data_IF_171963293037
#
_entry.id   IF_171963293037
#
_cell.length_a   1.000
_cell.length_b   1.000
_cell.length_c   1.000
_cell.angle_alpha   90.00
_cell.angle_beta   90.00
_cell.angle_gamma   90.00
#
_symmetry.space_group_name_H-M   'P 1'
#
loop_
_entity.id
_entity.type
_entity.pdbx_description
1 polymer ?
#
# COMPACT_ATOMS: atom_id res chain seq x y z
N UNK A 1 10.52 -14.86 -2.45
CA UNK A 1 10.52 -14.41 -3.44
C UNK A 1 11.63 -14.04 -3.96
N UNK A 2 12.49 -13.72 -5.21
CA UNK A 2 13.69 -13.21 -6.06
C UNK A 2 13.06 -11.97 -7.09
N UNK A 3 13.30 -10.69 -7.25
CA UNK A 3 13.37 -10.03 -7.53
C UNK A 3 13.98 -9.84 -8.67
N UNK A 4 13.91 -10.39 -9.81
CA UNK A 4 14.71 -10.07 -10.97
C UNK A 4 14.86 -9.47 -11.95
N UNK A 5 13.24 -8.23 -11.94
CA UNK A 5 13.21 -7.56 -12.63
C UNK A 5 11.90 -6.72 -12.06
N UNK A 6 12.41 -5.19 -12.17
CA UNK A 6 10.87 -4.14 -12.15
C UNK A 6 10.88 -2.72 -12.87
N UNK A 7 10.01 -2.91 -14.00
CA UNK A 7 9.77 -1.61 -15.11
C UNK A 7 8.37 -1.20 -14.38
N UNK A 8 8.54 0.18 -14.66
CA UNK A 8 7.13 1.29 -15.45
C UNK A 8 6.92 0.51 -16.29
N UNK A 9 5.35 0.33 -16.30
CA UNK A 9 4.57 0.35 -17.55
C UNK A 9 3.87 1.45 -17.80
N UNK A 10 3.08 2.22 -16.76
CA UNK A 10 1.87 2.87 -17.50
C UNK A 10 1.42 3.75 -15.87
N UNK A 11 1.08 5.18 -16.42
CA UNK A 11 0.75 5.61 -15.25
C UNK A 11 -0.90 6.32 -15.89
N UNK A 12 -1.73 6.30 -15.61
CA UNK A 12 -3.20 6.54 -15.85
C UNK A 12 -4.28 7.25 -14.39
N UNK A 13 -5.13 7.92 -14.65
CA UNK A 13 -6.77 7.56 -13.73
C UNK A 13 -7.56 6.98 -14.18
N UNK A 14 -7.84 5.82 -14.83
CA UNK A 14 -8.98 5.49 -15.36
C UNK A 14 -8.63 3.90 -15.05
N UNK A 15 -9.52 3.19 -14.77
CA UNK A 15 -9.44 1.33 -15.03
C UNK A 15 -8.98 0.82 -16.09
N UNK A 16 -10.20 1.31 -17.00
CA UNK A 16 -10.10 0.82 -18.26
C UNK A 16 -8.26 1.08 -18.91
N UNK A 17 -7.57 2.07 -18.68
CA UNK A 17 -6.56 2.00 -18.99
C UNK A 17 -5.05 1.69 -18.63
N UNK A 18 -5.54 0.55 -17.32
CA UNK A 18 -4.26 -0.39 -16.71
C UNK A 18 -4.11 -1.06 -17.80
N UNK A 19 -3.17 -2.35 -17.58
CA UNK A 19 -2.59 -3.23 -18.56
C UNK A 19 -3.62 -4.13 -18.59
N UNK A 20 -3.48 -4.74 -20.09
CA UNK A 20 -4.59 -5.48 -20.25
C UNK A 20 -3.86 -6.82 -19.91
N UNK A 21 -4.80 -7.84 -20.07
CA UNK A 21 -4.35 -9.33 -19.69
C UNK A 21 -4.82 -9.50 -17.75
N UNK A 22 -4.10 -10.65 -17.58
CA UNK A 22 -4.75 -11.04 -15.95
C UNK A 22 -3.67 -11.45 -14.70
N UNK A 23 -2.94 -10.77 -15.44
CA UNK A 23 -1.16 -10.91 -13.96
C UNK A 23 -2.44 -10.27 -12.74
N UNK A 24 -1.99 -10.80 -11.64
CA UNK A 24 -2.46 -10.26 -10.26
C UNK A 24 -1.61 -9.21 -10.16
N UNK A 25 -3.08 -8.07 -9.40
CA UNK A 25 -2.24 -6.85 -9.22
C UNK A 25 -2.29 -6.68 -7.59
N UNK A 26 -0.84 -6.04 -7.09
CA UNK A 26 -0.82 -6.11 -5.44
C UNK A 26 -0.34 -4.50 -5.43
N UNK A 27 -1.36 -3.91 -4.73
CA UNK A 27 -1.70 -2.40 -4.97
C UNK A 27 -0.92 -1.68 -3.46
N UNK A 28 -0.80 -0.42 -3.43
CA UNK A 28 -0.19 0.14 -2.01
C UNK A 28 -0.29 1.68 -2.27
N UNK A 29 -1.19 1.58 -0.99
CA UNK A 29 -1.92 3.12 -0.65
C UNK A 29 -1.29 3.37 0.59
N UNK A 30 -1.42 4.46 0.88
CA UNK A 30 -1.26 5.07 2.08
C UNK A 30 -1.39 6.68 2.60
N UNK A 31 -1.37 7.42 3.51
CA UNK A 31 -1.85 8.47 3.64
C UNK A 31 -0.07 9.40 2.96
N UNK A 32 -0.55 10.79 2.49
CA UNK A 32 1.24 11.02 2.15
C UNK A 32 2.06 11.51 2.91
N UNK A 33 3.69 11.05 2.69
CA UNK A 33 5.02 11.24 3.36
C UNK A 33 4.70 9.52 4.22
N UNK A 34 4.26 8.47 3.93
CA UNK A 34 3.84 7.63 4.97
C UNK A 34 5.53 6.66 4.10
N UNK A 35 5.81 6.87 3.22
CA UNK A 35 6.92 6.03 3.12
C UNK A 35 7.12 4.83 2.03
N UNK A 36 5.87 5.56 1.22
CA UNK A 36 4.88 4.40 0.15
C UNK A 36 6.69 4.45 -1.12
N UNK A 37 6.77 5.27 -1.95
CA UNK A 37 7.80 5.22 -2.63
C UNK A 37 8.92 4.40 -1.87
N UNK A 38 9.42 5.22 -1.28
CA UNK A 38 10.70 4.18 -0.25
C UNK A 38 10.38 2.49 -0.29
N UNK A 39 9.08 2.00 0.09
CA UNK A 39 9.12 0.61 0.56
C UNK A 39 9.02 0.03 -0.83
N UNK A 40 8.35 0.66 -1.82
CA UNK A 40 8.22 0.43 -3.32
C UNK A 40 9.85 -0.07 -3.73
N UNK A 41 10.81 1.23 -3.54
CA UNK A 41 12.10 0.80 -4.20
C UNK A 41 12.96 -0.41 -3.10
N UNK A 42 12.56 -0.48 -2.16
CA UNK A 42 13.23 -1.21 -0.97
C UNK A 42 12.86 -2.53 -1.64
N UNK A 43 11.33 -2.91 -2.01
CA UNK A 43 10.91 -3.86 -2.56
C UNK A 43 11.38 -4.78 -3.47
N UNK A 44 11.25 -4.08 -4.35
CA UNK A 44 11.99 -3.88 -6.30
C UNK A 44 13.31 -3.95 -6.01
N UNK A 45 14.01 -3.37 -4.76
CA UNK A 45 15.46 -3.24 -5.09
C UNK A 45 16.07 -2.09 -6.22
N UNK A 46 15.04 -1.45 -6.42
CA UNK A 46 15.79 -0.60 -7.48
C UNK A 46 15.28 1.15 -6.85
N UNK A 47 16.28 1.64 -6.45
CA UNK A 47 16.03 3.14 -5.58
C UNK A 47 15.65 4.26 -6.61
N UNK A 48 15.47 4.07 -7.67
CA UNK A 48 14.62 4.75 -9.22
C UNK A 48 13.25 4.57 -9.47
N UNK A 49 12.68 3.15 -8.77
CA UNK A 49 11.91 2.90 -9.98
C UNK A 49 10.77 3.84 -9.27
N UNK A 50 10.01 4.01 -7.95
CA UNK A 50 9.05 4.91 -7.67
C UNK A 50 9.44 6.19 -7.42
N UNK A 51 9.25 7.27 -7.48
CA UNK A 51 9.93 8.31 -7.23
C UNK A 51 9.19 9.53 -6.08
N UNK A 52 10.16 9.18 -5.07
CA UNK A 52 10.72 9.62 -3.94
C UNK A 52 10.56 10.99 -3.95
N UNK A 53 9.60 11.83 -2.88
CA UNK A 53 9.49 13.22 -2.59
C UNK A 53 9.31 13.56 -1.38
N UNK A 54 9.71 14.42 -0.90
CA UNK A 54 9.36 15.27 0.44
C UNK A 54 8.24 16.21 0.48
N UNK A 55 7.91 16.42 -0.79
CA UNK A 55 6.41 17.50 -1.26
C UNK A 55 5.40 16.20 -1.00
N UNK A 56 4.41 16.95 -0.18
CA UNK A 56 3.20 15.57 -0.37
C UNK A 56 2.86 16.06 -0.91
N UNK A 57 1.94 14.95 -2.22
CA UNK A 57 1.24 15.02 -3.03
C UNK A 57 1.22 15.30 -4.35
N UNK A 58 2.78 14.35 -4.79
CA UNK A 58 2.83 14.59 -6.16
C UNK A 58 2.32 13.71 -6.73
N UNK A 59 1.65 12.42 -6.52
CA UNK A 59 1.35 10.77 -6.81
C UNK A 59 0.13 10.59 -6.73
N UNK A 60 -0.34 11.49 -8.20
CA UNK A 60 -2.35 11.81 -8.38
C UNK A 60 -2.74 10.89 -9.36
N UNK A 61 -1.50 9.52 -9.52
CA UNK A 61 -1.76 8.72 -10.60
C UNK A 61 -1.63 7.35 -10.32
N UNK A 62 -2.72 6.31 -10.57
CA UNK A 62 -1.76 4.79 -10.74
C UNK A 62 -1.24 4.45 -11.33
N UNK A 63 0.24 4.26 -10.76
CA UNK A 63 1.64 3.29 -11.46
C UNK A 63 1.27 2.04 -11.18
N UNK A 64 1.58 1.48 -12.28
CA UNK A 64 1.91 0.14 -12.70
C UNK A 64 3.15 -0.41 -12.61
N UNK A 65 3.90 -0.78 -11.99
CA UNK A 65 5.41 -1.31 -12.14
C UNK A 65 5.03 -3.25 -12.57
N UNK A 66 5.86 -3.52 -12.93
CA UNK A 66 5.89 -4.63 -13.79
C UNK A 66 7.23 -5.72 -12.92
N UNK A 67 6.67 -6.73 -12.12
CA UNK A 67 7.46 -7.37 -11.68
C UNK A 67 7.95 -8.81 -12.13
N UNK A 68 8.86 -9.43 -12.23
CA UNK A 68 9.61 -10.56 -12.87
C UNK A 68 8.71 -10.88 -14.27
N UNK A 69 8.28 -10.18 -14.71
CA UNK A 69 6.80 -10.05 -15.78
C UNK A 69 5.90 -11.00 -15.34
N UNK A 70 5.59 -11.27 -13.73
CA UNK A 70 4.77 -11.96 -13.52
C UNK A 70 3.53 -11.77 -12.79
N UNK A 71 3.52 -10.53 -12.14
CA UNK A 71 2.77 -9.44 -11.31
C UNK A 71 3.37 -8.04 -11.68
N UNK A 72 2.15 -7.44 -11.49
CA UNK A 72 2.19 -5.50 -10.77
C UNK A 72 2.11 -5.61 -9.66
N UNK A 73 2.90 -4.42 -9.24
CA UNK A 73 3.33 -3.98 -8.21
C UNK A 73 2.53 -2.45 -8.22
N UNK A 74 1.45 -1.99 -8.08
CA UNK A 74 0.50 -0.95 -8.10
C UNK A 74 0.58 -0.06 -7.30
N UNK A 75 0.92 1.39 -7.31
CA UNK A 75 1.24 2.63 -6.77
C UNK A 75 -0.13 3.33 -6.70
N UNK A 76 -1.02 3.13 -5.68
CA UNK A 76 -2.23 4.63 -6.24
C UNK A 76 -1.76 5.91 -5.35
N UNK A 77 -2.71 6.58 -5.31
CA UNK A 77 -2.28 7.98 -5.26
C UNK A 77 -3.00 8.27 -3.36
N UNK A 78 -2.26 8.56 -2.80
CA UNK A 78 -2.80 8.82 -1.29
C UNK A 78 -3.74 9.59 -0.54
N UNK A 79 -4.37 8.87 0.43
CA UNK A 79 -5.05 9.42 0.74
C UNK A 79 -5.48 10.09 2.14
N UNK A 80 -6.57 10.99 2.24
CA UNK A 80 -5.88 12.04 3.46
C UNK A 80 -5.25 13.13 3.23
N UNK A 81 -5.04 13.67 2.21
CA UNK A 81 -4.45 15.17 1.96
C UNK A 81 -5.32 16.53 2.19
N UNK A 82 -5.04 16.70 3.26
CA UNK A 82 -6.37 18.29 3.79
C UNK A 82 -6.14 19.61 2.79
N UNK A 83 -4.47 19.55 2.67
CA UNK A 83 -4.38 20.75 1.80
C UNK A 83 -4.61 21.00 0.55
N UNK A 84 -5.18 20.33 0.36
CA UNK A 84 -5.69 20.35 -1.73
C UNK A 84 -7.16 21.20 -1.46
N UNK A 85 -7.47 21.15 -2.45
CA UNK A 85 -8.85 21.49 -2.68
C UNK A 85 -9.83 20.83 -2.71
N UNK A 86 -11.11 20.96 -2.17
CA UNK A 86 -12.08 19.98 -2.13
C UNK A 86 -12.04 18.77 -3.22
N UNK A 87 -12.62 19.77 -4.57
CA UNK A 87 -12.78 19.14 -5.95
C UNK A 87 -11.17 18.04 -5.98
N UNK A 88 -10.22 18.76 -5.61
CA UNK A 88 -8.95 17.79 -5.95
C UNK A 88 -9.13 16.58 -5.10
N UNK A 89 -9.38 16.41 -3.81
CA UNK A 89 -9.89 15.57 -2.84
C UNK A 89 -10.57 14.73 -3.14
N UNK A 90 -11.94 15.05 -3.82
CA UNK A 90 -13.12 14.49 -4.52
C UNK A 90 -12.05 13.15 -5.57
N UNK A 91 -12.01 14.23 -6.52
CA UNK A 91 -11.18 13.13 -7.64
C UNK A 91 -10.45 12.43 -7.53
N UNK A 92 -9.07 12.35 -6.39
CA UNK A 92 -8.22 11.98 -5.89
C UNK A 92 -9.27 10.59 -5.28
N UNK A 93 -10.21 10.57 -4.93
CA UNK A 93 -11.11 9.48 -4.22
C UNK A 93 -11.47 9.09 -4.93
N UNK A 94 -12.37 9.80 -5.67
CA UNK A 94 -12.83 9.37 -6.79
C UNK A 94 -12.06 7.73 -7.61
N UNK A 95 -10.72 7.97 -8.15
CA UNK A 95 -9.74 7.33 -8.61
C UNK A 95 -9.20 5.73 -7.69
N UNK A 96 -9.39 6.33 -6.36
CA UNK A 96 -8.85 5.28 -5.77
C UNK A 96 -9.87 4.30 -5.62
N UNK A 97 -11.54 4.85 -5.04
CA UNK A 97 -12.46 3.78 -5.16
C UNK A 97 -13.11 2.98 -6.00
N UNK A 98 -12.70 4.16 -7.68
CA UNK A 98 -12.62 2.97 -8.74
C UNK A 98 -11.59 1.88 -8.76
N UNK A 99 -10.77 2.28 -8.89
CA UNK A 99 -9.49 0.88 -8.61
C UNK A 99 -9.46 0.24 -7.62
N UNK A 100 -10.05 0.14 -7.00
CA UNK A 100 -10.18 -0.63 -5.84
C UNK A 100 -11.84 -1.62 -6.07
N UNK A 101 -12.20 -1.03 -6.11
CA UNK A 101 -14.04 -1.34 -6.43
C UNK A 101 -14.13 -2.22 -8.18
N UNK A 102 -13.77 -1.94 -8.92
CA UNK A 102 -13.53 -2.35 -10.60
C UNK A 102 -12.54 -2.85 -10.96
N UNK A 103 -11.37 -2.78 -10.36
CA UNK A 103 -9.77 -3.76 -10.93
C UNK A 103 -9.91 -5.21 -10.19
N UNK A 104 -10.95 -5.93 -11.07
CA UNK A 104 -10.71 -7.45 -11.25
C UNK A 104 -9.21 -8.09 -10.99
N UNK A 105 -8.23 -7.06 -11.86
CA UNK A 105 -6.77 -8.08 -10.88
C UNK A 105 -6.29 -7.65 -9.72
N UNK A 106 -6.76 -7.12 -9.00
CA UNK A 106 -6.75 -6.88 -7.87
C UNK A 106 -6.66 -7.90 -7.02
N UNK A 107 -5.72 -8.25 -6.07
CA UNK A 107 -5.49 -9.24 -5.23
C UNK A 107 -5.57 -9.19 -3.67
N UNK A 108 -5.02 -8.11 -3.68
CA UNK A 108 -4.50 -7.91 -2.19
C UNK A 108 -4.30 -6.23 -2.32
N UNK A 109 -4.90 -5.37 -1.47
CA UNK A 109 -4.45 -3.98 -0.75
C UNK A 109 -4.02 -3.98 -0.06
N UNK A 110 -2.20 -3.36 -0.15
CA UNK A 110 -1.19 -3.28 1.45
C UNK A 110 -1.67 -1.54 1.77
N UNK A 111 -2.30 -1.28 2.92
CA UNK A 111 -2.23 -0.17 3.66
C UNK A 111 -0.80 -0.01 4.20
N UNK A 112 -0.47 1.33 3.95
CA UNK A 112 0.73 1.75 4.32
C UNK A 112 0.23 2.52 6.19
N UNK A 113 0.69 2.31 7.14
CA UNK A 113 0.60 3.52 8.37
C UNK A 113 2.14 3.49 8.62
N UNK A 114 2.55 4.97 9.16
CA UNK A 114 3.33 5.29 10.20
C UNK A 114 3.37 4.72 11.49
N UNK A 115 4.17 3.50 11.97
CA UNK A 115 4.18 2.98 13.03
C UNK A 115 4.52 3.73 14.12
N UNK A 116 4.55 5.20 13.94
CA UNK A 116 4.70 6.06 15.63
C UNK A 116 3.07 6.51 15.56
N UNK A 117 2.28 6.45 14.78
CA UNK A 117 0.98 7.09 14.98
C UNK A 117 0.08 5.87 15.92
N UNK A 118 -0.62 6.88 16.32
CA UNK A 118 -1.97 5.85 17.30
C UNK A 118 -3.08 5.41 15.59
N UNK A 119 -3.89 4.82 15.97
CA UNK A 119 -5.35 5.04 14.67
C UNK A 119 -5.59 6.25 14.89
N UNK A 120 -5.51 6.59 13.88
CA UNK A 120 -6.53 8.22 13.41
C UNK A 120 -7.97 8.07 12.85
N UNK A 121 -9.22 8.98 12.83
CA UNK A 121 -10.08 8.22 12.30
C UNK A 121 -10.06 8.15 10.70
N UNK A 122 -9.68 8.74 10.14
CA UNK A 122 -9.45 8.91 8.72
C UNK A 122 -9.27 7.59 8.10
N UNK A 123 -7.72 6.70 9.19
CA UNK A 123 -7.30 5.61 8.72
C UNK A 123 -8.43 3.61 9.01
N UNK A 124 -8.82 4.57 10.11
CA UNK A 124 -10.00 3.69 10.41
C UNK A 124 -10.99 3.61 9.98
N UNK A 125 -11.77 5.33 9.45
CA UNK A 125 -12.80 4.64 7.77
C UNK A 125 -12.46 4.06 6.91
N UNK A 126 -11.33 4.21 6.80
CA UNK A 126 -10.63 3.32 5.41
C UNK A 126 -10.60 2.18 5.16
N UNK A 127 -10.18 1.70 6.51
CA UNK A 127 -10.52 0.03 6.53
C UNK A 127 -11.70 0.12 7.00
N UNK A 128 -12.65 0.20 7.15
CA UNK A 128 -14.39 0.21 7.34
C UNK A 128 -15.09 -0.22 6.53
N UNK A 129 -14.62 1.14 5.05
CA UNK A 129 -14.93 0.68 4.08
C UNK A 129 -14.26 -0.20 3.26
N UNK A 130 -13.27 -0.63 3.36
CA UNK A 130 -12.53 -1.56 2.68
C UNK A 130 -13.46 -3.56 3.14
N UNK A 131 -13.43 -3.35 4.63
CA UNK A 131 -14.65 -4.47 5.08
C UNK A 131 -15.87 -4.25 4.01
N UNK A 132 -16.57 -3.34 4.67
CA UNK A 132 -17.79 -3.35 3.96
C UNK A 132 -18.13 -3.45 2.54
N UNK A 133 -16.82 -3.10 1.54
CA UNK A 133 -16.62 -3.39 0.15
C UNK A 133 -16.24 -4.65 -0.33
N UNK A 134 -15.90 -5.94 0.58
CA UNK A 134 -15.61 -6.80 1.08
C UNK A 134 -13.65 -6.97 0.03
N UNK A 135 -12.80 -6.10 0.47
CA UNK A 135 -11.76 -5.62 -0.41
C UNK A 135 -10.39 -6.44 0.55
N UNK A 136 -10.07 -7.41 -0.07
CA UNK A 136 -9.39 -8.00 0.79
C UNK A 136 -7.82 -6.94 0.91
N UNK A 137 -6.82 -6.90 2.13
CA UNK A 137 -6.60 -6.30 2.50
C UNK A 137 -5.43 -6.61 3.42
N UNK A 138 -4.29 -6.08 3.76
CA UNK A 138 -3.12 -6.09 4.48
C UNK A 138 -2.71 -4.97 5.14
N UNK A 139 -1.91 -4.76 6.27
CA UNK A 139 -1.19 -3.47 7.13
C UNK A 139 -0.06 -3.65 6.88
N UNK A 140 0.53 -2.60 6.30
CA UNK A 140 2.29 -2.48 5.99
C UNK A 140 2.58 -0.92 7.60
N UNK A 141 2.97 -1.70 8.90
CA UNK A 141 3.62 -0.67 9.52
C UNK A 141 4.77 0.19 9.11
N UNK A 142 5.19 1.07 8.55
CA UNK A 142 6.31 1.70 7.95
C UNK A 142 6.94 2.32 9.05
N UNK A 143 8.47 3.08 8.68
CA UNK A 143 9.43 3.68 9.48
C UNK A 143 9.91 2.93 10.84
N UNK A 144 9.85 1.87 11.07
CA UNK A 144 10.28 1.14 12.09
C UNK A 144 11.69 1.46 12.73
N UNK A 145 12.56 1.67 11.99
CA UNK A 145 13.95 2.47 12.48
C UNK A 145 13.60 3.86 13.10
N UNK A 146 12.34 4.34 13.47
CA UNK A 146 12.42 5.14 14.11
C UNK A 146 11.93 4.50 15.38
N UNK A 147 11.49 4.08 15.49
CA UNK A 147 11.93 3.31 17.06
C UNK A 147 12.56 2.15 17.44
N UNK A 148 12.93 2.03 18.87
CA UNK A 148 13.25 0.84 18.85
C UNK A 148 12.36 -0.75 19.12
N UNK A 149 13.04 -1.68 18.76
CA UNK A 149 12.05 -2.95 18.26
C UNK A 149 11.01 -3.38 19.45
N UNK A 150 11.28 -2.66 20.45
CA UNK A 150 10.11 -3.19 21.40
C UNK A 150 9.39 -1.87 21.41
N UNK A 151 9.41 -0.93 21.50
CA UNK A 151 8.43 0.34 21.09
C UNK A 151 7.87 0.06 19.75
N UNK A 152 8.58 -0.57 18.87
CA UNK A 152 7.49 -0.55 17.43
C UNK A 152 6.51 -1.54 17.82
N UNK A 153 7.13 -2.89 18.46
CA UNK A 153 6.13 -3.97 18.97
C UNK A 153 4.82 -3.78 19.47
N UNK A 154 5.33 -2.54 20.27
CA UNK A 154 3.83 -2.55 21.40
C UNK A 154 3.00 -1.23 20.55
N UNK A 155 3.73 -0.59 20.07
CA UNK A 155 3.03 0.32 18.91
C UNK A 155 1.79 -0.61 18.15
N UNK A 156 2.31 -1.46 17.14
CA UNK A 156 1.74 -2.22 17.01
C UNK A 156 0.78 -3.06 17.04
N UNK A 157 1.06 -3.80 18.47
CA UNK A 157 0.03 -4.59 19.29
C UNK A 157 -1.68 -3.66 19.62
N UNK A 158 -0.90 -2.45 19.96
CA UNK A 158 -1.88 -1.44 20.78
C UNK A 158 -2.95 -1.05 19.48
N UNK A 159 -2.32 -0.58 18.04
CA UNK A 159 -2.64 -0.59 16.83
C UNK A 159 -4.17 -1.16 16.72
N UNK A 160 -3.38 -2.87 16.39
CA UNK A 160 -4.18 -3.71 15.66
C UNK A 160 -5.30 -4.56 17.58
N UNK A 161 -5.04 -4.09 18.68
CA UNK A 161 -5.87 -4.30 19.77
C UNK A 161 -7.38 -3.29 19.40
N UNK A 162 -7.02 -1.94 18.96
CA UNK A 162 -7.72 -0.75 19.05
C UNK A 162 -8.40 -1.24 17.87
N UNK A 163 -8.26 -1.74 16.56
CA UNK A 163 -8.80 -2.30 15.20
C UNK A 163 -9.80 -3.54 15.73
N UNK A 164 -9.24 -4.03 16.04
CA UNK A 164 -9.74 -5.61 17.16
C UNK A 164 -11.22 -5.22 17.83
N UNK A 165 -10.92 -4.32 18.44
CA UNK A 165 -12.52 -3.59 19.05
C UNK A 165 -13.91 -4.03 18.50
N UNK A 166 -13.26 -3.95 17.15
CA UNK A 166 -14.69 -3.57 16.08
C UNK A 166 -14.53 -4.17 14.58
N UNK A 167 -13.47 -5.17 14.72
CA UNK A 167 -12.82 -6.47 13.61
C UNK A 167 -12.99 -7.99 14.19
N UNK A 168 -13.80 -8.79 13.79
CA UNK A 168 -13.66 -9.79 14.26
C UNK A 168 -12.25 -11.05 14.06
N UNK A 169 -12.04 -10.27 12.23
CA UNK A 169 -10.74 -11.28 11.96
C UNK A 169 -9.74 -10.19 11.35
N UNK A 170 -8.66 -10.31 11.86
CA UNK A 170 -7.75 -9.04 11.88
C UNK A 170 -7.63 -9.36 10.61
N UNK A 171 -6.69 -8.10 9.68
CA UNK A 171 -6.04 -8.50 8.31
C UNK A 171 -4.60 -9.03 8.76
N UNK A 172 -3.57 -9.40 7.59
CA UNK A 172 -2.53 -9.31 7.90
C UNK A 172 -1.57 -8.67 8.26
N UNK A 173 -0.69 -8.70 9.34
CA UNK A 173 0.20 -7.37 9.63
C UNK A 173 1.93 -7.32 9.33
N UNK A 174 2.44 -6.46 8.74
CA UNK A 174 3.74 -6.47 8.66
C UNK A 174 4.23 -5.25 9.19
N UNK A 175 5.79 -5.40 9.89
CA UNK A 175 6.44 -4.33 10.06
C UNK A 175 7.73 -4.27 8.99
N UNK A 176 8.10 -2.73 8.81
CA UNK A 176 8.72 -2.72 8.14
C UNK A 176 9.50 -1.45 8.00
N UNK A 177 10.98 -1.14 7.54
CA UNK A 177 11.67 -0.35 7.03
C UNK A 177 12.31 -0.23 5.97
N UNK A 178 12.27 1.13 5.96
CA UNK A 178 12.78 1.30 3.74
C UNK A 178 14.67 0.50 4.39
N UNK A 179 14.99 2.21 5.51
CA UNK A 179 15.85 2.31 5.73
C UNK A 179 16.58 1.22 6.33
N UNK A 180 16.39 0.19 7.11
CA UNK A 180 17.02 -1.16 7.21
C UNK A 180 16.79 -2.20 6.50
N UNK A 181 16.14 -1.98 5.52
CA UNK A 181 15.39 -3.13 4.83
C UNK A 181 15.06 -4.31 5.21
N UNK A 182 13.89 -3.74 6.69
CA UNK A 182 13.13 -4.79 7.55
C UNK A 182 11.98 -5.10 6.43
N UNK A 183 11.49 -6.26 6.69
CA UNK A 183 10.03 -6.58 6.06
C UNK A 183 9.83 -6.67 4.67
N UNK A 184 10.82 -6.42 4.34
CA UNK A 184 11.17 -7.31 2.48
C UNK A 184 10.70 -8.35 2.83
N UNK A 185 11.22 -9.50 2.94
CA UNK A 185 11.25 -10.60 2.86
C UNK A 185 9.87 -11.41 3.09
N UNK A 186 9.56 -11.07 3.91
CA UNK A 186 8.34 -11.40 4.93
C UNK A 186 7.17 -10.96 3.66
N UNK A 187 6.99 -9.54 3.50
CA UNK A 187 6.23 -9.04 2.63
C UNK A 187 6.25 -10.05 1.32
N UNK A 188 7.13 -10.31 0.55
CA UNK A 188 7.50 -10.46 -0.96
C UNK A 188 6.97 -12.13 -0.99
N UNK A 189 7.16 -12.70 0.29
CA UNK A 189 6.94 -14.45 0.40
C UNK A 189 5.45 -14.41 0.80
N UNK A 190 4.49 -13.29 1.30
CA UNK A 190 3.30 -13.31 1.30
C UNK A 190 2.83 -13.48 -0.10
N UNK A 191 3.14 -12.46 -0.83
CA UNK A 191 2.63 -12.07 -2.23
C UNK A 191 3.50 -13.60 -2.98
N UNK A 192 4.27 -14.17 -2.96
CA UNK A 192 4.60 -14.93 -3.59
C UNK A 192 3.33 -16.34 -3.66
N UNK A 193 3.58 -16.71 -2.04
CA UNK A 193 2.07 -17.83 -1.50
C UNK A 193 1.43 -17.55 -2.17
N UNK A 194 0.68 -16.13 -2.36
CA UNK A 194 -0.45 -15.98 -2.90
C UNK A 194 -0.25 -16.56 -4.41
N UNK A 195 0.55 -15.81 -5.16
CA UNK A 195 0.50 -16.12 -6.08
C UNK A 195 0.57 -18.09 -6.85
N UNK A 196 1.17 -18.62 -6.14
CA UNK A 196 1.30 -19.73 -5.92
C UNK A 196 -0.40 -20.28 -6.12
N UNK A 197 -1.01 -20.26 -5.40
CA UNK A 197 -2.55 -20.56 -5.06
C UNK A 197 -3.73 -19.79 -5.88
N UNK A 198 -3.20 -19.04 -7.10
CA UNK A 198 -3.85 -18.53 -7.66
C UNK A 198 -3.97 -19.56 -9.15
#
# INVERSE_FOLDING_TARGET
MEIKSAEFIISNTKVDLCPKGNLPEYAFIGRSNVGKSSLINMLTKNPKLAMTSATPGKTLLINHFLVNKEWYLVDLPGYGYAARGKKQVEKIQKIIEDYILEREQLINLFVLIDIRLEPQKIDLEFFEWLGENGVPFSIIFTKADKLTVGKAKANVNAYMNKLGEQWEELPPVFISSSEKKTGRTEILDYIDEINKNL
#
